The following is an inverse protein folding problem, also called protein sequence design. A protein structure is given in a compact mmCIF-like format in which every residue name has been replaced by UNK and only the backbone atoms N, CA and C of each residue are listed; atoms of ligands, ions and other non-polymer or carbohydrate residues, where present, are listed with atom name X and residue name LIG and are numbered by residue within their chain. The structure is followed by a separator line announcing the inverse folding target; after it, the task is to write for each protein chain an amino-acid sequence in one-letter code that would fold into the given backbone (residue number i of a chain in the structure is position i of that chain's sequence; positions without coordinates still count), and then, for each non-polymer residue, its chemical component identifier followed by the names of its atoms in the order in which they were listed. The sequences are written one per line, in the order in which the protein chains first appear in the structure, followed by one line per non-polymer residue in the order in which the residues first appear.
data_IF_499454786429
#
_entry.id   IF_499454786429
#
_cell.length_a   1.000
_cell.length_b   1.000
_cell.length_c   1.000
_cell.angle_alpha   90.00
_cell.angle_beta   90.00
_cell.angle_gamma   90.00
#
_symmetry.space_group_name_H-M   'P 1'
#
loop_
_entity.id
_entity.type
_entity.pdbx_description
1 polymer ?
#
# COMPACT_ATOMS: atom_id res chain seq x y z
N UNK A 1 26.58 -14.66 -19.79
CA UNK A 1 26.12 -13.46 -19.98
C UNK A 1 24.14 -13.41 -19.86
N UNK A 2 23.82 -14.38 -18.83
CA UNK A 2 23.21 -14.45 -18.53
C UNK A 2 22.34 -13.96 -17.04
N UNK A 3 22.91 -13.55 -16.40
CA UNK A 3 23.19 -13.32 -14.75
C UNK A 3 22.78 -11.66 -14.72
N UNK A 4 23.53 -11.32 -15.33
CA UNK A 4 23.54 -9.64 -15.76
C UNK A 4 21.54 -8.93 -16.36
N UNK A 5 21.30 -9.51 -17.28
CA UNK A 5 19.99 -8.88 -17.43
C UNK A 5 19.23 -9.58 -16.56
N UNK A 6 19.17 -10.90 -16.02
CA UNK A 6 17.91 -11.17 -14.59
C UNK A 6 18.14 -10.07 -13.75
N UNK A 7 19.15 -9.75 -13.35
CA UNK A 7 19.30 -8.65 -12.08
C UNK A 7 18.92 -7.01 -12.38
N UNK A 8 19.06 -6.71 -14.14
CA UNK A 8 18.89 -5.65 -14.34
C UNK A 8 17.29 -5.63 -14.43
N UNK A 9 16.81 -6.59 -14.90
CA UNK A 9 14.62 -6.70 -14.66
C UNK A 9 14.63 -6.44 -13.32
N UNK A 10 15.35 -7.67 -12.65
CA UNK A 10 14.68 -7.23 -11.30
C UNK A 10 14.91 -5.95 -10.69
N UNK A 11 16.04 -5.40 -10.49
CA UNK A 11 16.43 -3.96 -10.48
C UNK A 11 15.66 -2.75 -10.47
N UNK A 12 15.23 -2.83 -11.50
CA UNK A 12 14.15 -2.11 -12.80
C UNK A 12 12.44 -2.31 -11.89
N UNK A 13 12.44 -3.47 -11.84
CA UNK A 13 10.79 -3.62 -11.15
C UNK A 13 11.14 -3.37 -9.57
N UNK A 14 11.92 -3.37 -9.17
CA UNK A 14 11.87 -2.54 -7.36
C UNK A 14 11.82 -1.06 -7.65
N UNK A 15 12.58 -0.48 -8.62
CA UNK A 15 12.55 0.87 -8.46
C UNK A 15 11.34 1.10 -8.64
N UNK A 16 10.71 1.15 -10.01
CA UNK A 16 9.01 1.16 -10.58
C UNK A 16 8.00 0.75 -9.24
N UNK A 17 8.31 -0.18 -8.23
CA UNK A 17 7.61 -0.17 -6.92
C UNK A 17 7.91 0.42 -6.21
N UNK A 18 8.91 0.87 -5.70
CA UNK A 18 9.44 1.93 -5.07
C UNK A 18 9.15 3.74 -5.56
N UNK A 19 9.01 3.81 -6.77
CA UNK A 19 8.28 4.85 -7.44
C UNK A 19 6.75 5.06 -7.03
N UNK A 20 6.41 3.96 -7.25
CA UNK A 20 4.76 3.69 -7.30
C UNK A 20 4.26 4.04 -5.76
N UNK A 21 5.04 3.63 -4.48
CA UNK A 21 4.92 3.67 -3.15
C UNK A 21 5.35 5.26 -2.90
N UNK A 22 6.18 6.01 -3.93
CA UNK A 22 6.49 7.34 -3.44
C UNK A 22 5.77 8.64 -4.02
N UNK A 23 5.11 8.18 -5.26
CA UNK A 23 3.93 8.92 -5.91
C UNK A 23 2.36 8.55 -5.01
N UNK A 24 1.87 7.99 -4.07
CA UNK A 24 1.36 7.83 -3.27
C UNK A 24 1.57 8.20 -1.47
N UNK A 25 2.52 8.41 -1.64
CA UNK A 25 2.98 9.04 0.33
C UNK A 25 1.91 9.62 0.64
N UNK A 26 1.20 11.12 -0.20
CA UNK A 26 0.59 11.85 0.39
C UNK A 26 -1.03 11.62 0.03
N UNK A 27 -1.38 10.39 -0.70
CA UNK A 27 -2.56 9.80 -0.75
C UNK A 27 -3.33 10.18 0.41
N UNK A 28 -4.14 10.77 0.39
CA UNK A 28 -4.98 10.78 1.81
C UNK A 28 -6.03 10.13 1.71
N UNK A 29 -6.18 8.97 3.33
CA UNK A 29 -7.11 8.26 3.58
C UNK A 29 -8.74 8.78 4.60
N UNK A 30 -9.65 8.65 3.87
CA UNK A 30 -10.63 9.63 4.62
C UNK A 30 -10.44 9.36 6.16
N UNK A 31 -11.19 9.62 7.50
CA UNK A 31 -10.99 9.71 8.65
C UNK A 31 -12.45 8.78 9.07
N UNK A 32 -13.14 8.47 8.16
CA UNK A 32 -14.66 7.89 8.49
C UNK A 32 -14.28 6.40 7.66
N UNK A 33 -13.09 6.03 7.06
CA UNK A 33 -13.24 5.12 6.48
C UNK A 33 -13.08 3.70 7.19
N UNK A 34 -14.27 2.69 6.53
CA UNK A 34 -13.85 1.60 7.59
C UNK A 34 -13.46 0.26 6.68
N UNK A 35 -12.53 0.14 8.04
CA UNK A 35 -11.49 -0.98 7.32
C UNK A 35 -11.79 -2.34 7.39
N UNK A 36 -13.29 -2.66 7.59
CA UNK A 36 -13.27 -3.94 7.94
C UNK A 36 -14.47 -4.08 6.68
N UNK A 37 -14.52 -3.06 6.20
CA UNK A 37 -15.56 -3.58 4.52
C UNK A 37 -14.50 -4.15 3.57
N UNK A 38 -13.25 -3.72 3.98
CA UNK A 38 -12.09 -4.34 2.68
C UNK A 38 -11.73 -5.58 3.27
N UNK A 39 -12.51 -6.30 2.68
CA UNK A 39 -12.57 -7.96 2.57
C UNK A 39 -11.19 -8.03 2.16
N UNK A 40 -10.22 -8.13 1.12
CA UNK A 40 -8.93 -8.53 0.80
C UNK A 40 -7.94 -7.94 1.90
N UNK A 41 -8.05 -7.54 2.81
CA UNK A 41 -6.68 -6.92 4.19
C UNK A 41 -7.40 -8.31 5.27
N UNK A 42 -6.12 -8.18 5.15
CA UNK A 42 -6.38 -9.67 6.31
C UNK A 42 -6.62 -9.05 7.77
N UNK A 43 -6.90 -9.97 8.87
CA UNK A 43 -7.65 -9.29 10.21
C UNK A 43 -6.14 -8.06 11.01
N UNK A 44 -5.21 -8.34 11.20
CA UNK A 44 -3.92 -7.91 11.77
C UNK A 44 -4.27 -6.42 10.55
N UNK A 45 -4.00 -6.69 9.56
CA UNK A 45 -3.88 -5.05 8.48
C UNK A 45 -4.51 -4.26 8.74
N UNK A 46 -6.07 -4.52 9.04
CA UNK A 46 -7.71 -4.24 9.32
C UNK A 46 -7.36 -3.70 11.13
N UNK A 47 -6.58 -4.29 11.88
CA UNK A 47 -6.21 -3.95 13.48
C UNK A 47 -5.79 -2.68 12.87
N UNK A 48 -4.66 -3.19 12.80
CA UNK A 48 -3.23 -2.05 12.95
C UNK A 48 -3.98 -0.92 12.21
N UNK A 49 -4.67 -0.40 11.29
CA UNK A 49 -4.95 0.50 10.10
C UNK A 49 -6.06 1.31 11.33
N UNK A 50 -7.45 0.56 11.82
CA UNK A 50 -8.56 0.83 12.53
C UNK A 50 -8.02 1.31 13.82
N UNK A 51 -6.80 1.08 14.64
CA UNK A 51 -6.13 1.43 15.63
C UNK A 51 -5.43 2.35 15.45
N UNK A 52 -4.63 2.81 14.57
CA UNK A 52 -3.81 4.00 14.03
C UNK A 52 -3.94 5.03 13.41
N UNK A 53 -5.79 4.87 12.69
CA UNK A 53 -5.86 5.22 11.86
C UNK A 53 -5.29 6.57 10.89
N UNK A 54 -4.16 5.53 10.15
CA UNK A 54 -3.25 6.79 9.29
C UNK A 54 -4.00 7.50 8.34
N UNK A 55 -3.53 9.00 8.09
CA UNK A 55 -4.16 9.98 7.93
C UNK A 55 -3.75 10.18 5.82
N UNK A 56 -2.43 9.04 5.92
CA UNK A 56 -1.90 9.09 4.43
C UNK A 56 -1.85 7.75 4.16
N UNK A 57 -1.54 6.50 2.60
CA UNK A 57 -0.75 5.88 2.39
C UNK A 57 0.27 5.87 2.86
N UNK A 58 1.26 6.72 3.23
CA UNK A 58 2.70 6.66 3.34
C UNK A 58 2.72 6.59 4.90
N UNK A 59 2.05 7.02 6.01
CA UNK A 59 1.67 6.57 6.97
C UNK A 59 1.63 4.89 7.34
N UNK A 60 0.73 4.57 6.60
CA UNK A 60 -0.27 3.66 6.09
C UNK A 60 1.00 2.05 6.26
N UNK A 61 1.75 2.31 4.94
CA UNK A 61 2.64 1.83 4.45
C UNK A 61 3.83 1.88 5.86
N UNK A 62 4.18 2.79 6.50
CA UNK A 62 5.16 2.76 7.56
C UNK A 62 5.05 1.85 8.51
N UNK A 63 3.43 1.23 9.20
CA UNK A 63 2.86 0.49 10.13
C UNK A 63 3.56 -1.23 9.88
N UNK A 64 4.09 -1.16 11.35
CA UNK A 64 4.22 -2.39 11.24
C UNK A 64 3.76 -3.47 10.76
N UNK A 65 4.25 -4.55 9.86
CA UNK A 65 3.36 -5.85 8.65
C UNK A 65 2.19 -5.44 8.22
N UNK A 66 2.28 -3.77 7.51
CA UNK A 66 1.72 -3.33 7.06
C UNK A 66 2.58 -4.02 5.55
N UNK A 67 1.80 -4.46 4.25
CA UNK A 67 3.15 -5.25 3.52
C UNK A 67 2.46 -3.83 2.43
N UNK A 68 3.58 -4.23 1.60
CA UNK A 68 3.46 -3.39 -0.19
C UNK A 68 1.69 -3.79 -0.98
N UNK A 69 1.35 -5.46 -0.78
CA UNK A 69 0.62 -6.00 -1.00
C UNK A 69 -1.02 -5.02 -0.26
N UNK A 70 -1.31 -5.08 0.92
CA UNK A 70 -1.92 -3.97 1.29
C UNK A 70 -2.39 -2.71 1.30
N UNK A 71 -0.99 -2.47 0.78
CA UNK A 71 -0.88 -0.90 0.44
C UNK A 71 -1.80 -0.46 -1.14
N UNK A 72 -1.37 -1.76 -2.18
CA UNK A 72 -2.09 -1.47 -3.14
C UNK A 72 -3.53 -2.19 -2.89
N UNK A 73 -4.08 -2.75 -2.35
CA UNK A 73 -5.28 -2.83 -2.17
C UNK A 73 -5.81 -1.86 -1.76
N UNK A 74 -5.23 -1.33 -0.65
CA UNK A 74 -5.98 -0.26 0.09
C UNK A 74 -6.24 0.99 -1.19
N UNK A 75 -4.85 1.37 -2.09
CA UNK A 75 -4.82 2.20 -3.16
C UNK A 75 -6.26 2.01 -4.48
N UNK A 76 -6.76 0.64 -4.60
CA UNK A 76 -7.82 0.53 -5.54
C UNK A 76 -8.99 0.57 -4.55
N UNK A 77 -8.79 0.47 -3.44
CA UNK A 77 -10.57 0.26 -2.48
C UNK A 77 -10.62 1.85 -2.82
N UNK A 78 -9.47 2.88 -2.12
CA UNK A 78 -9.63 4.52 -2.20
C UNK A 78 -10.46 4.92 -3.68
N UNK A 79 -9.92 4.39 -4.71
CA UNK A 79 -10.16 4.53 -6.12
C UNK A 79 -11.81 4.43 -6.64
N UNK A 80 -12.13 3.64 -5.32
CA UNK A 80 -13.61 2.91 -5.81
C UNK A 80 -14.69 3.97 -4.37
N UNK A 81 -14.29 4.66 -3.41
CA UNK A 81 -14.29 5.39 -2.49
C UNK A 81 -14.69 6.79 -2.95
N UNK A 82 -13.71 7.43 -3.99
CA UNK A 82 -13.94 8.51 -4.54
C UNK A 82 -14.78 8.88 -5.40
N UNK A 83 -15.77 7.75 -5.98
CA UNK A 83 -16.71 7.60 -6.63
C UNK A 83 -18.42 8.02 -5.94
#
# INVERSE_FOLDING_TARGET
MENQIKYEGYIKRQLEEIEKYRRNEDTALPSDMDYDSIKALSSEVIQKLSDHRPETIGQASRLQGVTPASISILLVYLKTYKR
#
